data_IF_005527506873
#
_entry.id   IF_005527506873
#
_cell.length_a   1.000
_cell.length_b   1.000
_cell.length_c   1.000
_cell.angle_alpha   90.00
_cell.angle_beta   90.00
_cell.angle_gamma   90.00
#
_symmetry.space_group_name_H-M   'P 1'
#
loop_
_entity.id
_entity.type
_entity.pdbx_description
1 polymer ?
#
# COMPACT_ATOMS: atom_id res chain seq x y z
N UNK A 1 -30.76 10.32 -25.73
CA UNK A 1 -29.79 8.95 -24.94
C UNK A 1 -30.69 8.69 -24.10
N UNK A 2 -30.94 7.43 -24.02
CA UNK A 2 -31.60 6.05 -22.99
C UNK A 2 -30.43 4.90 -22.12
N UNK A 3 -30.49 4.70 -21.40
CA UNK A 3 -30.08 3.16 -20.87
C UNK A 3 -29.95 2.25 -22.06
N UNK A 4 -29.54 1.63 -22.31
CA UNK A 4 -29.32 -0.35 -23.29
C UNK A 4 -28.97 -1.08 -21.85
N UNK A 5 -28.40 -0.96 -21.25
CA UNK A 5 -27.54 -1.83 -20.35
C UNK A 5 -27.17 -1.45 -19.12
N UNK A 6 -27.17 -2.34 -17.78
CA UNK A 6 -26.41 -1.89 -17.00
C UNK A 6 -25.60 -2.70 -16.75
N UNK A 7 -24.40 -2.05 -16.61
CA UNK A 7 -22.97 -3.44 -16.61
C UNK A 7 -22.44 -3.40 -14.97
N UNK A 8 -21.84 -5.00 -14.72
CA UNK A 8 -21.38 -5.01 -13.06
C UNK A 8 -19.78 -4.44 -13.24
N UNK A 9 -19.20 -3.74 -14.04
CA UNK A 9 -18.22 -3.18 -13.71
C UNK A 9 -17.73 -2.55 -14.91
N UNK A 10 -16.74 -1.34 -15.10
CA UNK A 10 -16.40 -0.33 -16.04
C UNK A 10 -15.58 -1.27 -17.47
N UNK A 11 -15.38 -2.30 -16.43
CA UNK A 11 -14.43 -3.17 -18.10
C UNK A 11 -15.47 -3.80 -18.85
N UNK A 12 -16.52 -4.43 -18.58
CA UNK A 12 -17.77 -4.71 -19.15
C UNK A 12 -18.30 -3.89 -19.92
N UNK A 13 -18.70 -2.31 -19.62
CA UNK A 13 -19.43 -1.39 -19.93
C UNK A 13 -18.49 -1.41 -21.03
N UNK A 14 -17.03 -1.09 -21.28
CA UNK A 14 -16.20 -0.28 -22.54
C UNK A 14 -16.06 -1.58 -23.29
N UNK A 15 -15.88 -3.07 -23.25
CA UNK A 15 -16.11 -4.03 -24.15
C UNK A 15 -17.17 -4.21 -24.89
N UNK A 16 -18.51 -4.14 -23.82
CA UNK A 16 -19.50 -3.95 -24.68
C UNK A 16 -19.87 -2.63 -25.83
N UNK A 17 -19.60 -1.44 -24.98
CA UNK A 17 -19.46 -0.12 -26.26
C UNK A 17 -18.39 -0.42 -27.64
N UNK A 18 -17.54 -0.78 -27.60
CA UNK A 18 -16.53 -1.19 -28.60
C UNK A 18 -17.06 -2.32 -29.35
N UNK A 19 -17.77 -3.39 -29.04
CA UNK A 19 -18.41 -4.72 -29.47
C UNK A 19 -19.48 -3.86 -30.90
N UNK A 20 -20.34 -2.75 -29.86
CA UNK A 20 -21.83 -2.02 -30.72
C UNK A 20 -20.82 -0.99 -31.58
N UNK A 21 -20.10 0.04 -31.39
CA UNK A 21 -18.98 0.69 -32.30
C UNK A 21 -18.47 -0.27 -33.36
N UNK A 22 -18.04 -1.19 -33.21
CA UNK A 22 -18.08 -2.68 -34.90
C UNK A 22 -19.47 -2.19 -35.58
N UNK A 23 -20.34 -2.35 -34.68
CA UNK A 23 -21.53 -2.63 -35.38
C UNK A 23 -22.81 -1.53 -35.74
N UNK A 24 -21.57 -0.54 -35.97
CA UNK A 24 -22.04 1.02 -36.25
C UNK A 24 -23.06 1.80 -35.02
N UNK A 25 -23.06 1.11 -33.90
CA UNK A 25 -23.91 2.02 -33.22
C UNK A 25 -23.29 3.25 -32.10
N UNK A 26 -23.47 4.10 -31.99
CA UNK A 26 -22.83 5.02 -31.20
C UNK A 26 -23.38 4.90 -29.71
N UNK A 27 -22.24 4.83 -28.67
CA UNK A 27 -23.10 4.38 -27.22
C UNK A 27 -21.83 5.14 -26.49
N UNK A 28 -22.06 5.56 -25.31
CA UNK A 28 -21.54 5.89 -23.94
C UNK A 28 -21.57 5.48 -22.62
N UNK A 29 -20.47 5.24 -22.26
CA UNK A 29 -20.69 4.50 -20.74
C UNK A 29 -20.71 5.93 -20.09
N UNK A 30 -21.95 6.03 -18.80
CA UNK A 30 -22.29 6.97 -18.12
C UNK A 30 -21.58 5.89 -16.61
N UNK A 31 -21.07 6.69 -15.70
CA UNK A 31 -21.29 6.25 -13.88
C UNK A 31 -19.97 5.96 -13.74
N UNK A 32 -19.04 5.60 -15.26
CA UNK A 32 -17.42 4.54 -14.72
C UNK A 32 -16.56 5.53 -14.14
N UNK A 33 -16.56 6.66 -13.97
CA UNK A 33 -15.93 7.68 -13.08
C UNK A 33 -16.42 7.76 -11.99
N UNK A 34 -17.33 7.21 -11.51
CA UNK A 34 -17.70 6.88 -9.89
C UNK A 34 -16.87 6.10 -9.15
N UNK A 35 -16.15 5.28 -9.80
CA UNK A 35 -15.26 3.74 -8.87
C UNK A 35 -13.93 4.54 -8.41
N UNK A 36 -13.49 5.90 -8.74
CA UNK A 36 -12.39 6.20 -8.57
C UNK A 36 -13.04 7.14 -7.18
N UNK A 37 -14.23 7.17 -6.73
CA UNK A 37 -14.68 8.06 -5.56
C UNK A 37 -15.13 7.36 -4.48
N UNK A 38 -15.53 6.19 -4.21
CA UNK A 38 -16.14 4.89 -3.78
C UNK A 38 -15.70 3.72 -3.68
N UNK A 39 -14.51 3.06 -4.41
CA UNK A 39 -14.00 1.88 -4.00
C UNK A 39 -14.70 0.93 -4.79
N UNK A 40 -14.42 0.09 -5.62
CA UNK A 40 -14.73 -1.09 -6.44
C UNK A 40 -16.03 -1.68 -5.73
N UNK A 41 -16.01 -1.99 -4.49
CA UNK A 41 -17.07 -3.03 -4.07
C UNK A 41 -18.56 -1.76 -3.79
N UNK A 42 -18.73 -0.62 -4.01
CA UNK A 42 -19.70 0.30 -3.78
C UNK A 42 -20.61 0.81 -5.55
N UNK A 43 -19.93 0.45 -6.64
CA UNK A 43 -20.01 0.66 -7.88
C UNK A 43 -20.96 -0.18 -8.17
N UNK A 44 -21.35 -1.21 -8.03
CA UNK A 44 -21.89 -2.18 -8.49
C UNK A 44 -23.62 -1.41 -8.63
N UNK A 45 -24.12 -1.38 -10.00
CA UNK A 45 -25.20 -0.69 -10.19
C UNK A 45 -25.30 1.18 -10.79
N UNK A 46 -23.88 1.32 -10.66
CA UNK A 46 -23.58 2.76 -11.33
C UNK A 46 -23.32 3.05 -12.72
N UNK A 47 -22.70 1.59 -13.22
CA UNK A 47 -21.93 2.05 -14.95
C UNK A 47 -23.41 1.28 -15.56
N UNK A 48 -23.85 2.40 -16.75
CA UNK A 48 -24.75 2.24 -18.05
C UNK A 48 -24.41 2.66 -18.99
N UNK A 49 -24.35 1.85 -19.97
CA UNK A 49 -24.31 2.33 -21.57
C UNK A 49 -25.96 2.90 -22.04
N UNK A 50 -25.15 3.95 -22.53
CA UNK A 50 -26.37 4.91 -22.84
C UNK A 50 -26.30 4.68 -24.62
N UNK A 51 -27.28 4.57 -25.38
CA UNK A 51 -27.37 4.76 -26.75
C UNK A 51 -28.22 6.16 -26.93
N UNK A 52 -28.44 6.67 -28.52
CA UNK A 52 -29.13 7.60 -28.72
C UNK A 52 -30.54 6.62 -29.41
N UNK A 53 -31.75 7.87 -29.19
CA UNK A 53 -32.92 7.49 -29.44
C UNK A 53 -33.23 6.61 -30.33
N UNK A 54 -33.03 6.45 -31.42
CA UNK A 54 -32.65 6.17 -32.49
C UNK A 54 -32.04 4.75 -32.84
N UNK A 55 -31.63 4.57 -31.96
CA UNK A 55 -30.68 3.07 -32.07
C UNK A 55 -30.65 2.31 -30.78
N UNK A 56 -31.57 2.37 -29.85
CA UNK A 56 -32.02 2.11 -28.82
C UNK A 56 -32.20 0.37 -28.83
N UNK A 57 -32.97 0.35 -29.89
CA UNK A 57 -33.92 -1.28 -30.00
C UNK A 57 -32.41 -2.03 -31.27
N UNK A 58 -31.73 -1.40 -32.15
CA UNK A 58 -30.51 -2.17 -32.26
C UNK A 58 -29.20 -2.56 -31.07
N UNK A 59 -29.22 -1.69 -30.84
CA UNK A 59 -28.20 -1.79 -29.19
C UNK A 59 -28.56 -2.72 -27.92
N UNK A 60 -29.90 -2.75 -27.99
CA UNK A 60 -30.57 -4.07 -27.21
C UNK A 60 -29.91 -5.56 -28.05
N UNK A 61 -30.65 -5.26 -29.56
CA UNK A 61 -30.74 -6.76 -29.78
C UNK A 61 -29.47 -7.37 -30.25
N UNK A 62 -28.57 -6.37 -30.36
CA UNK A 62 -27.11 -6.79 -30.59
C UNK A 62 -26.20 -7.44 -28.76
N UNK A 63 -26.70 -6.47 -28.19
CA UNK A 63 -26.57 -6.91 -26.77
C UNK A 63 -26.66 -8.76 -26.61
N UNK A 64 -28.15 -8.70 -26.97
CA UNK A 64 -28.58 -9.84 -26.74
C UNK A 64 -28.36 -11.08 -27.42
N UNK A 65 -27.55 -10.59 -28.91
CA UNK A 65 -26.87 -11.80 -29.59
C UNK A 65 -25.20 -12.15 -28.55
N UNK A 66 -24.97 -11.02 -28.31
CA UNK A 66 -23.27 -10.96 -27.36
C UNK A 66 -23.91 -12.13 -25.82
N UNK A 67 -24.66 -11.93 -25.42
CA UNK A 67 -24.89 -12.67 -24.24
C UNK A 67 -25.16 -14.22 -24.69
N UNK A 68 -25.97 -14.61 -25.50
CA UNK A 68 -26.54 -15.73 -26.17
C UNK A 68 -25.18 -16.22 -26.82
N UNK A 69 -24.13 -15.68 -27.22
CA UNK A 69 -22.58 -16.58 -27.87
C UNK A 69 -21.91 -16.40 -26.51
N UNK A 70 -21.95 -15.87 -25.14
CA UNK A 70 -21.60 -15.99 -23.95
C UNK A 70 -21.77 -17.49 -23.28
N UNK A 71 -23.20 -17.06 -23.25
CA UNK A 71 -23.96 -18.14 -22.50
C UNK A 71 -24.11 -19.84 -23.47
N UNK A 72 -23.77 -19.48 -24.90
CA UNK A 72 -23.34 -20.86 -25.95
C UNK A 72 -21.85 -21.02 -25.52
N UNK A 73 -20.75 -20.20 -25.48
CA UNK A 73 -19.27 -20.32 -24.60
C UNK A 73 -19.54 -21.33 -23.02
N UNK A 74 -20.51 -20.73 -22.36
CA UNK A 74 -20.89 -21.16 -20.84
C UNK A 74 -21.31 -22.56 -21.12
N UNK A 75 -22.09 -22.95 -21.83
CA UNK A 75 -22.69 -23.91 -21.55
C UNK A 75 -22.22 -25.30 -23.14
N UNK A 76 -20.81 -25.65 -22.99
CA UNK A 76 -20.32 -26.72 -23.24
C UNK A 76 -20.07 -27.64 -22.29
N UNK A 77 -20.78 -28.73 -21.91
CA UNK A 77 -20.49 -29.51 -20.44
C UNK A 77 -20.12 -31.06 -21.46
N UNK A 78 -19.07 -31.40 -20.47
CA UNK A 78 -18.85 -33.06 -20.39
C UNK A 78 -17.64 -33.13 -21.14
N UNK A 79 -16.69 -33.03 -20.62
CA UNK A 79 -15.27 -34.09 -20.54
C UNK A 79 -15.78 -35.47 -20.46
N UNK A 80 -15.37 -36.38 -21.58
CA UNK A 80 -15.35 -37.50 -21.59
C UNK A 80 -14.29 -37.92 -20.35
N UNK A 81 -15.12 -39.22 -18.87
CA UNK A 81 -13.72 -39.69 -18.26
C UNK A 81 -12.89 -40.84 -18.85
N UNK A 82 -11.74 -40.27 -19.16
CA UNK A 82 -10.78 -41.42 -19.27
C UNK A 82 -10.05 -41.36 -18.28
N UNK A 83 -10.03 -42.50 -17.46
CA UNK A 83 -9.37 -42.84 -16.28
C UNK A 83 -7.87 -42.94 -16.95
N UNK A 84 -7.01 -41.92 -16.36
CA UNK A 84 -5.56 -42.32 -15.62
C UNK A 84 -5.06 -41.58 -14.91
N UNK A 85 -4.24 -42.60 -14.10
CA UNK A 85 -3.05 -42.23 -12.99
C UNK A 85 -2.92 -41.00 -12.07
N UNK A 86 -3.03 -41.30 -10.72
CA UNK A 86 -3.51 -40.38 -9.88
C UNK A 86 -1.89 -39.84 -9.14
N UNK A 87 -1.41 -39.53 -10.70
CA UNK A 87 0.20 -38.58 -10.18
C UNK A 87 0.06 -37.72 -11.14
N UNK A 88 -0.94 -36.52 -11.65
CA UNK A 88 -1.24 -35.54 -12.68
C UNK A 88 -2.23 -34.27 -12.13
N UNK A 89 -2.62 -34.33 -11.10
CA UNK A 89 -2.79 -33.60 -10.22
C UNK A 89 -2.46 -31.96 -10.30
N UNK A 90 -1.22 -32.60 -9.22
CA UNK A 90 0.30 -31.88 -8.77
C UNK A 90 0.63 -31.11 -10.01
N UNK A 91 0.68 -31.84 -11.28
CA UNK A 91 1.20 -31.02 -12.22
C UNK A 91 0.33 -29.80 -12.85
N UNK A 92 -0.85 -29.95 -12.83
CA UNK A 92 -1.74 -28.94 -12.82
C UNK A 92 -1.84 -27.96 -12.11
N UNK A 93 -1.78 -28.34 -10.86
CA UNK A 93 -1.53 -27.42 -9.70
C UNK A 93 -0.28 -26.60 -9.37
N UNK A 94 0.62 -27.49 -10.05
CA UNK A 94 1.83 -26.69 -10.25
C UNK A 94 2.55 -25.78 -11.20
N UNK A 95 1.03 -25.90 -12.44
CA UNK A 95 1.05 -25.05 -13.36
C UNK A 95 0.49 -23.96 -13.24
N UNK A 96 -0.80 -24.08 -12.29
CA UNK A 96 -1.69 -22.77 -11.63
C UNK A 96 -0.63 -21.63 -10.58
N UNK A 97 0.29 -22.60 -9.75
CA UNK A 97 1.08 -21.89 -8.94
C UNK A 97 2.24 -21.22 -9.72
N UNK A 98 2.74 -21.80 -10.66
CA UNK A 98 3.42 -21.10 -11.30
C UNK A 98 2.98 -20.14 -12.20
N UNK A 99 2.03 -19.87 -12.78
CA UNK A 99 1.59 -18.96 -13.55
C UNK A 99 0.97 -17.82 -12.63
N UNK A 100 0.66 -18.06 -11.49
CA UNK A 100 0.04 -16.85 -10.31
C UNK A 100 1.55 -16.73 -9.45
N UNK A 101 2.55 -17.22 -9.83
CA UNK A 101 3.56 -16.73 -8.93
C UNK A 101 3.97 -15.98 -10.15
N UNK A 102 4.26 -15.95 -11.47
CA UNK A 102 5.05 -15.23 -12.88
C UNK A 102 4.18 -14.11 -12.26
N UNK A 103 2.68 -14.04 -12.46
CA UNK A 103 1.95 -12.78 -12.70
C UNK A 103 2.00 -12.07 -11.58
N UNK A 104 2.46 -12.15 -10.39
CA UNK A 104 2.53 -11.53 -9.11
C UNK A 104 4.17 -10.79 -9.11
N UNK A 105 5.04 -11.74 -10.25
CA UNK A 105 6.53 -11.44 -10.16
C UNK A 105 6.64 -10.32 -11.08
N UNK A 106 5.67 -10.27 -12.35
CA UNK A 106 5.33 -9.43 -13.32
C UNK A 106 5.14 -8.07 -13.16
N UNK A 107 3.83 -8.06 -12.01
CA UNK A 107 3.36 -7.00 -11.16
C UNK A 107 4.09 -6.21 -9.96
N UNK A 108 5.80 -6.63 -9.92
CA UNK A 108 6.62 -6.09 -9.18
C UNK A 108 7.97 -6.22 -9.27
N UNK A 109 8.12 -6.17 -10.93
CA UNK A 109 9.29 -6.16 -11.65
C UNK A 109 9.30 -4.57 -11.98
N UNK A 110 10.26 -3.72 -11.92
CA UNK A 110 10.05 -2.27 -12.20
C UNK A 110 10.63 -1.26 -13.65
N UNK A 111 9.30 -1.22 -14.08
CA UNK A 111 9.52 -0.67 -15.27
C UNK A 111 9.43 0.66 -15.77
N UNK A 112 9.39 1.80 -14.81
CA UNK A 112 9.46 3.01 -15.23
C UNK A 112 10.13 4.09 -13.92
N UNK A 113 11.08 4.78 -13.95
CA UNK A 113 12.01 5.58 -13.58
C UNK A 113 11.76 7.35 -13.96
N UNK A 114 10.66 7.61 -13.16
CA UNK A 114 10.42 9.27 -13.13
C UNK A 114 10.58 10.19 -11.72
N UNK A 115 11.18 11.47 -12.07
CA UNK A 115 11.32 12.29 -10.83
C UNK A 115 11.44 13.84 -11.00
N UNK A 116 11.65 14.59 -9.80
CA UNK A 116 11.89 15.94 -9.95
C UNK A 116 13.30 16.13 -9.38
N UNK A 117 13.77 16.86 -10.43
CA UNK A 117 15.13 17.63 -10.22
C UNK A 117 14.98 19.52 -9.54
N UNK A 118 14.94 19.76 -8.34
CA UNK A 118 14.55 20.52 -7.78
C UNK A 118 15.53 21.86 -7.89
N UNK A 119 16.83 21.22 -7.66
CA UNK A 119 17.92 22.48 -7.87
C UNK A 119 18.66 22.49 -9.19
N UNK A 120 18.22 22.11 -10.08
CA UNK A 120 18.14 21.89 -11.65
C UNK A 120 19.70 21.51 -12.13
N UNK A 121 20.56 20.86 -11.21
CA UNK A 121 21.97 20.23 -11.43
C UNK A 121 21.90 19.37 -12.84
N UNK A 122 20.79 18.84 -12.93
CA UNK A 122 20.25 17.89 -14.00
C UNK A 122 20.26 16.15 -13.75
N UNK A 123 20.76 16.41 -12.05
CA UNK A 123 20.50 14.95 -11.52
C UNK A 123 19.07 15.05 -10.63
N UNK A 124 18.21 14.36 -10.40
CA UNK A 124 17.19 13.88 -10.12
C UNK A 124 16.56 13.98 -8.40
N UNK A 125 16.92 14.93 -7.82
CA UNK A 125 16.49 14.58 -6.45
C UNK A 125 15.90 14.05 -5.88
N UNK A 126 14.51 13.71 -6.74
CA UNK A 126 13.31 12.79 -5.96
C UNK A 126 13.21 12.17 -7.36
N UNK A 127 12.99 10.64 -7.05
CA UNK A 127 12.64 9.25 -8.22
C UNK A 127 12.14 8.71 -7.39
N UNK A 128 10.97 7.99 -8.40
CA UNK A 128 9.71 7.08 -8.29
C UNK A 128 10.54 6.03 -9.46
N UNK A 129 9.54 4.50 -9.19
CA UNK A 129 10.01 3.41 -9.58
C UNK A 129 8.67 3.17 -9.72
N UNK A 130 7.96 2.77 -10.84
CA UNK A 130 6.59 2.25 -11.17
C UNK A 130 6.73 0.61 -11.56
N UNK A 131 5.85 -0.20 -11.07
CA UNK A 131 5.31 -1.55 -11.39
C UNK A 131 4.38 -1.34 -13.02
N UNK A 132 4.58 -2.14 -13.96
CA UNK A 132 3.97 -2.34 -15.50
C UNK A 132 2.40 -2.31 -14.85
N UNK A 133 1.65 -2.08 -14.07
CA UNK A 133 0.64 -1.82 -13.59
C UNK A 133 0.50 -0.13 -13.26
N UNK A 134 0.94 0.45 -13.24
CA UNK A 134 1.20 1.87 -12.94
C UNK A 134 1.27 2.03 -11.31
N UNK A 135 1.38 1.01 -10.44
CA UNK A 135 1.57 0.96 -9.28
C UNK A 135 2.89 1.92 -8.82
N UNK A 136 3.35 2.54 -7.63
CA UNK A 136 4.39 2.77 -7.16
C UNK A 136 5.00 1.61 -6.37
N UNK A 137 6.26 1.30 -6.83
CA UNK A 137 6.94 0.33 -6.42
C UNK A 137 8.14 1.21 -4.63
N UNK A 138 8.84 1.87 -5.08
CA UNK A 138 9.57 2.84 -4.16
C UNK A 138 9.91 4.01 -4.67
N UNK A 139 9.90 5.11 -3.98
CA UNK A 139 10.54 6.36 -4.03
C UNK A 139 11.58 6.49 -3.41
N UNK A 140 12.69 7.22 -3.73
CA UNK A 140 13.67 7.77 -3.61
C UNK A 140 14.10 9.30 -3.19
N UNK A 141 14.62 10.27 -2.45
CA UNK A 141 14.90 11.66 -2.16
C UNK A 141 16.31 11.86 -1.79
N UNK A 142 16.98 12.85 -2.15
CA UNK A 142 17.67 13.63 -1.36
C UNK A 142 17.42 15.12 -1.20
N UNK A 143 17.28 15.47 0.06
CA UNK A 143 16.81 16.42 0.74
C UNK A 143 17.66 17.03 1.00
N UNK A 144 18.75 16.83 0.88
CA UNK A 144 19.83 17.87 1.41
C UNK A 144 20.68 18.27 -0.20
N UNK A 145 20.30 17.89 -1.51
CA UNK A 145 21.08 18.05 -2.34
C UNK A 145 22.51 17.44 -2.60
N UNK A 146 22.91 16.95 -2.01
CA UNK A 146 24.36 16.23 -1.91
C UNK A 146 24.63 15.17 -3.09
N UNK A 147 23.66 14.83 -3.90
CA UNK A 147 23.40 13.75 -4.55
C UNK A 147 23.45 12.58 -3.98
N UNK A 148 23.56 12.25 -2.89
CA UNK A 148 23.12 11.15 -2.12
C UNK A 148 21.70 11.03 -1.89
N UNK A 149 21.05 9.46 -1.10
CA UNK A 149 19.90 9.29 -1.13
C UNK A 149 19.66 9.37 0.64
N UNK A 150 19.11 10.26 1.14
CA UNK A 150 18.65 10.38 1.98
C UNK A 150 17.40 9.68 2.67
N UNK A 151 16.48 9.41 1.93
CA UNK A 151 14.94 9.22 1.91
C UNK A 151 14.59 8.12 0.83
N UNK A 152 14.45 7.01 1.69
CA UNK A 152 13.94 5.46 0.47
C UNK A 152 12.10 5.35 1.33
N UNK A 153 11.34 4.78 0.36
CA UNK A 153 10.37 4.69 0.71
C UNK A 153 9.94 3.37 -0.29
N UNK A 154 8.96 2.63 0.19
CA UNK A 154 8.17 1.47 -0.21
C UNK A 154 7.40 1.35 -0.23
N UNK A 155 6.78 1.06 -1.44
CA UNK A 155 5.11 0.68 -1.11
C UNK A 155 4.59 -0.81 -1.00
N UNK A 156 3.34 -1.36 -0.99
CA UNK A 156 2.69 -2.49 -0.79
C UNK A 156 2.29 -2.58 -2.11
N UNK A 157 1.41 -3.92 -2.42
CA UNK A 157 0.88 -3.83 -3.77
C UNK A 157 -0.07 -2.92 -4.70
N UNK A 158 -1.04 -2.40 -3.33
CA UNK A 158 -1.75 -1.78 -3.05
C UNK A 158 -1.57 -0.16 -3.53
N UNK A 159 -0.38 -0.22 -3.11
CA UNK A 159 0.38 1.28 -3.67
C UNK A 159 0.57 2.49 -2.35
N UNK A 160 0.08 1.78 -1.32
CA UNK A 160 0.06 2.26 -0.41
C UNK A 160 1.67 2.39 0.25
N UNK A 161 2.34 3.51 1.63
CA UNK A 161 3.55 3.17 2.30
C UNK A 161 3.54 1.97 2.80
N UNK A 162 4.42 1.06 2.99
CA UNK A 162 4.76 0.15 3.65
C UNK A 162 5.75 0.38 4.87
N UNK A 163 6.88 0.88 4.06
CA UNK A 163 8.18 0.74 4.88
C UNK A 163 9.14 2.25 4.34
N UNK A 164 9.51 2.93 5.23
CA UNK A 164 10.61 3.83 5.20
C UNK A 164 11.81 3.87 5.91
N UNK A 165 12.95 4.31 4.96
CA UNK A 165 14.63 4.08 5.74
C UNK A 165 14.33 5.81 5.51
N UNK A 166 15.72 6.20 6.52
CA UNK A 166 16.08 7.51 6.16
C UNK A 166 17.32 7.61 6.80
N UNK A 167 18.25 8.80 5.95
CA UNK A 167 19.38 9.03 6.81
C UNK A 167 19.38 10.39 7.38
N UNK A 168 18.82 10.42 8.59
CA UNK A 168 18.31 11.33 9.16
C UNK A 168 20.14 12.62 9.63
N UNK A 169 20.76 12.29 9.91
CA UNK A 169 21.71 12.70 9.89
C UNK A 169 22.55 13.56 8.34
N UNK A 170 22.75 12.81 7.87
CA UNK A 170 23.20 13.00 6.25
C UNK A 170 24.32 12.96 5.78
N UNK A 171 25.04 11.83 6.51
CA UNK A 171 26.58 10.70 6.85
C UNK A 171 26.13 9.79 5.86
N UNK A 172 25.23 9.89 4.71
CA UNK A 172 24.50 8.34 4.18
C UNK A 172 24.79 7.61 4.31
N UNK A 173 24.53 6.95 5.38
CA UNK A 173 24.01 5.37 6.18
C UNK A 173 22.56 6.04 6.65
N UNK A 174 21.56 4.72 6.37
CA UNK A 174 20.09 5.19 6.84
C UNK A 174 20.09 4.25 8.11
N UNK A 175 19.72 5.15 9.10
CA UNK A 175 20.14 5.05 10.76
C UNK A 175 18.48 4.56 10.98
N UNK A 176 17.56 5.27 10.42
CA UNK A 176 16.35 5.18 10.65
C UNK A 176 15.33 4.24 9.90
N UNK A 177 14.58 3.60 10.60
CA UNK A 177 13.34 3.11 9.10
C UNK A 177 12.37 3.03 10.24
N UNK A 178 10.93 3.48 9.49
CA UNK A 178 9.71 3.28 9.74
C UNK A 178 8.88 2.63 9.33
N UNK A 179 8.05 2.04 10.02
CA UNK A 179 6.87 0.98 9.67
C UNK A 179 5.23 1.97 9.37
N UNK A 180 4.86 1.54 8.40
CA UNK A 180 3.68 2.09 8.22
C UNK A 180 1.91 1.21 8.47
N UNK A 181 1.02 1.74 8.72
CA UNK A 181 -0.17 1.11 8.49
C UNK A 181 -1.26 2.45 8.45
N UNK A 182 -1.94 1.16 7.33
CA UNK A 182 -3.47 2.50 6.95
C UNK A 182 -2.55 3.80 6.30
N UNK A 183 -1.57 4.01 5.44
CA UNK A 183 -1.11 4.96 5.40
C UNK A 183 -0.44 5.96 6.57
N UNK A 184 -0.70 5.49 7.47
CA UNK A 184 -0.19 6.40 8.96
C UNK A 184 1.25 5.49 9.53
N UNK A 185 2.30 6.50 9.88
CA UNK A 185 3.58 6.10 10.48
C UNK A 185 3.22 5.21 11.91
N UNK A 186 3.04 3.68 12.16
CA UNK A 186 3.02 3.03 13.21
C UNK A 186 4.18 2.81 14.31
N UNK A 187 5.83 2.58 13.37
CA UNK A 187 6.68 2.61 14.16
C UNK A 187 8.00 3.23 13.65
N UNK A 188 8.43 3.98 14.24
CA UNK A 188 9.62 4.12 14.03
C UNK A 188 11.07 3.62 14.56
N UNK A 189 11.99 3.20 14.18
CA UNK A 189 13.78 2.30 14.81
C UNK A 189 14.88 3.12 14.11
N UNK A 190 15.27 3.71 15.07
CA UNK A 190 16.92 4.47 14.76
C UNK A 190 17.92 3.69 15.34
N UNK A 191 18.73 3.62 14.75
CA UNK A 191 20.32 3.61 15.04
C UNK A 191 21.18 4.72 15.65
N UNK A 192 21.21 5.24 16.46
CA UNK A 192 21.93 6.45 17.22
C UNK A 192 23.28 6.56 16.95
N UNK A 193 23.85 5.06 17.31
CA UNK A 193 25.06 5.05 17.26
C UNK A 193 26.16 4.69 16.35
N UNK A 194 25.41 3.96 15.49
CA UNK A 194 25.84 3.52 14.43
C UNK A 194 26.32 2.14 14.54
N UNK A 195 25.45 1.20 15.63
CA UNK A 195 26.60 0.24 16.02
C UNK A 195 25.76 -1.16 15.34
N UNK A 196 24.64 -1.22 14.58
CA UNK A 196 23.97 -1.72 13.88
C UNK A 196 22.66 -2.47 14.20
N UNK A 197 22.37 -2.17 15.52
CA UNK A 197 21.19 -2.08 16.60
C UNK A 197 20.67 -0.92 16.86
N UNK A 198 19.19 -1.19 16.70
CA UNK A 198 18.40 -0.07 17.28
C UNK A 198 18.13 0.69 18.55
N UNK A 199 18.75 1.29 19.27
CA UNK A 199 18.82 2.11 20.34
C UNK A 199 17.56 3.17 20.75
N UNK A 200 16.89 3.50 19.65
CA UNK A 200 15.48 4.02 19.50
C UNK A 200 14.52 3.89 19.22
N UNK A 201 13.36 3.53 19.83
CA UNK A 201 11.97 3.13 18.86
C UNK A 201 11.11 3.84 19.50
N UNK A 202 10.08 4.51 18.41
CA UNK A 202 9.04 4.97 18.44
C UNK A 202 7.41 4.26 18.44
N UNK A 203 6.80 5.32 19.00
CA UNK A 203 5.28 3.94 18.64
C UNK A 203 4.13 5.42 18.34
N UNK A 204 2.90 5.33 17.55
CA UNK A 204 2.61 6.04 16.97
C UNK A 204 0.93 5.08 16.89
N UNK A 205 0.22 5.97 17.78
CA UNK A 205 -1.64 5.51 17.76
C UNK A 205 -2.02 7.39 16.93
N UNK A 206 -2.47 6.40 16.26
CA UNK A 206 -3.50 7.48 14.68
C UNK A 206 -2.41 8.74 14.44
N UNK A 207 -1.15 8.60 13.94
CA UNK A 207 -0.73 9.30 13.26
C UNK A 207 0.37 10.60 14.52
N UNK A 208 -0.30 10.23 15.53
CA UNK A 208 0.05 10.66 16.66
C UNK A 208 1.50 10.03 17.26
N UNK A 209 2.59 10.80 18.23
CA UNK A 209 3.55 9.99 18.88
C UNK A 209 2.92 9.63 19.98
N UNK A 210 2.65 8.51 20.36
CA UNK A 210 2.29 7.88 21.59
C UNK A 210 3.15 7.39 22.80
N UNK A 211 4.67 7.11 22.13
CA UNK A 211 5.71 6.53 23.57
C UNK A 211 6.72 6.24 22.44
N UNK A 212 8.17 7.12 23.24
CA UNK A 212 9.49 6.49 22.59
C UNK A 212 10.66 5.68 23.63
N UNK A 213 11.10 4.99 23.12
CA UNK A 213 11.99 3.71 23.79
C UNK A 213 13.30 4.41 23.83
N UNK A 214 14.28 4.24 24.84
CA UNK A 214 15.78 4.45 24.80
C UNK A 214 16.34 2.79 25.18
N UNK A 215 16.63 2.04 24.22
CA UNK A 215 17.06 0.84 24.00
C UNK A 215 18.40 0.82 24.70
N UNK A 216 18.72 -0.27 25.23
CA UNK A 216 20.31 -0.49 25.76
C UNK A 216 20.68 -1.57 24.51
N UNK A 217 21.62 -1.26 23.48
CA UNK A 217 21.55 -2.05 22.46
C UNK A 217 22.42 -3.44 22.85
N UNK A 218 23.05 -3.45 23.96
CA UNK A 218 23.93 -4.80 24.72
C UNK A 218 22.73 -5.57 25.03
N UNK A 219 21.40 -5.09 25.48
CA UNK A 219 21.06 -6.08 26.16
C UNK A 219 19.47 -6.12 25.18
N UNK A 220 19.04 -5.02 24.63
CA UNK A 220 17.83 -4.78 24.11
C UNK A 220 16.52 -4.49 24.79
N UNK A 221 17.05 -4.44 26.13
CA UNK A 221 15.65 -3.72 26.86
C UNK A 221 15.62 -2.24 27.40
N UNK A 222 14.39 -1.99 27.13
CA UNK A 222 14.30 -0.67 27.53
C UNK A 222 14.89 0.37 29.08
N UNK A 223 15.69 1.37 28.43
CA UNK A 223 16.32 1.72 29.37
C UNK A 223 15.57 3.04 30.20
N UNK A 224 14.78 3.47 29.22
CA UNK A 224 13.40 4.56 29.50
C UNK A 224 12.17 4.67 28.28
N UNK A 225 11.10 4.53 28.63
CA UNK A 225 9.88 4.54 27.85
C UNK A 225 8.84 5.64 28.20
N UNK A 226 8.90 6.50 27.42
CA UNK A 226 8.31 8.28 27.38
C UNK A 226 7.13 7.90 26.86
N UNK A 227 6.15 8.33 27.56
CA UNK A 227 4.70 8.59 27.04
C UNK A 227 4.02 9.72 26.87
N UNK A 228 3.71 10.27 25.55
CA UNK A 228 3.14 11.33 25.13
C UNK A 228 1.50 11.59 25.22
N UNK A 229 1.10 12.86 24.79
CA UNK A 229 -0.17 13.01 24.96
C UNK A 229 -0.22 14.49 24.00
N UNK A 230 -0.96 14.27 22.83
CA UNK A 230 -0.76 15.42 22.09
C UNK A 230 0.48 16.20 21.83
N UNK A 231 1.72 15.57 21.78
CA UNK A 231 3.22 15.61 21.64
C UNK A 231 3.85 16.57 22.64
N UNK A 232 2.96 16.37 23.82
CA UNK A 232 3.44 16.76 25.02
C UNK A 232 4.29 15.36 26.08
N UNK A 233 5.43 15.22 26.33
CA UNK A 233 5.79 14.62 27.46
C UNK A 233 4.84 14.56 28.69
N UNK A 234 4.29 13.64 28.81
CA UNK A 234 3.44 13.91 30.76
C UNK A 234 4.16 12.16 31.26
N UNK A 235 4.56 11.72 30.92
CA UNK A 235 5.15 10.71 31.87
C UNK A 235 6.79 9.63 31.03
N UNK A 236 7.84 9.12 32.30
CA UNK A 236 8.52 8.61 31.92
C UNK A 236 8.85 7.38 32.49
N UNK A 237 9.29 5.92 32.57
CA UNK A 237 9.65 4.99 33.04
C UNK A 237 10.71 4.96 33.06
N UNK A 238 11.79 4.84 33.52
CA UNK A 238 13.18 4.16 33.73
C UNK A 238 13.72 3.09 34.48
N UNK A 239 14.79 2.60 34.12
CA UNK A 239 15.59 1.13 34.88
C UNK A 239 16.85 2.25 35.16
N UNK A 240 16.57 2.37 36.83
CA UNK A 240 17.62 3.15 37.20
C UNK A 240 18.87 2.38 37.62
N UNK A 241 18.70 1.40 37.61
CA UNK A 241 19.75 0.35 38.03
C UNK A 241 20.49 -0.63 36.90
N UNK A 242 19.64 -0.22 35.80
CA UNK A 242 20.08 -1.02 34.54
C UNK A 242 20.15 -2.94 35.02
N UNK A 243 19.04 -3.21 35.82
CA UNK A 243 18.31 -4.84 35.86
C UNK A 243 17.66 -5.13 34.90
N UNK A 244 17.12 -4.24 33.63
CA UNK A 244 16.39 -4.72 32.42
C UNK A 244 14.76 -4.23 33.07
N UNK A 245 14.83 -3.92 34.26
CA UNK A 245 13.07 -3.58 34.74
C UNK A 245 13.34 -1.91 34.99
N UNK A 246 12.16 -1.53 34.31
CA UNK A 246 11.41 0.21 34.62
C UNK A 246 11.31 0.10 36.09
N UNK A 247 12.07 0.78 36.81
CA UNK A 247 11.57 0.82 38.37
C UNK A 247 11.51 2.14 38.90
N UNK A 248 11.58 3.09 38.31
CA UNK A 248 11.48 4.63 38.46
C UNK A 248 10.07 5.03 37.44
N UNK A 249 9.42 6.00 37.91
CA UNK A 249 8.50 6.80 37.29
C UNK A 249 8.31 8.16 37.43
N UNK A 250 8.48 9.00 36.56
CA UNK A 250 8.72 10.25 36.40
C UNK A 250 7.14 11.40 35.93
N UNK A 251 6.90 11.83 36.40
CA UNK A 251 5.88 12.46 36.27
C UNK A 251 6.10 14.24 35.03
N UNK A 252 5.34 14.62 34.69
CA UNK A 252 5.99 15.90 33.68
C UNK A 252 4.67 16.96 33.42
N UNK A 253 5.77 18.06 33.95
CA UNK A 253 4.78 19.23 33.99
C UNK A 253 4.81 19.70 31.86
N UNK A 254 4.02 20.70 31.59
CA UNK A 254 3.86 20.96 30.46
C UNK A 254 5.25 21.18 29.53
N UNK A 255 6.21 22.35 30.55
CA UNK A 255 7.03 22.34 30.29
C UNK A 255 8.06 21.70 29.99
N UNK A 256 7.97 20.28 30.36
CA UNK A 256 8.99 18.77 30.28
C UNK A 256 10.01 19.12 31.64
N UNK A 257 9.35 19.93 32.57
CA UNK A 257 9.73 19.54 33.80
C UNK A 257 9.65 18.41 34.90
N UNK A 258 10.15 17.81 36.07
CA UNK A 258 9.61 16.71 36.58
C UNK A 258 8.62 17.58 37.64
N UNK A 259 7.35 16.98 37.88
CA UNK A 259 6.70 17.18 38.83
C UNK A 259 6.80 16.32 40.16
N UNK A 260 6.95 14.99 39.89
CA UNK A 260 6.73 14.08 40.80
C UNK A 260 7.45 12.82 40.33
N UNK A 261 8.26 11.95 40.84
CA UNK A 261 9.02 10.39 41.17
C UNK A 261 7.90 9.79 41.69
N UNK A 262 7.88 8.54 41.18
CA UNK A 262 7.29 7.43 42.28
C UNK A 262 8.36 5.98 41.78
N UNK A 263 8.52 5.33 42.87
CA UNK A 263 9.42 3.92 42.41
C UNK A 263 8.13 3.01 42.31
N UNK A 264 7.88 2.19 41.46
CA UNK A 264 7.24 1.40 40.33
C UNK A 264 7.46 0.52 41.66
N UNK A 265 6.87 -0.38 42.10
CA UNK A 265 6.78 -1.55 42.92
C UNK A 265 6.95 -2.49 42.03
N UNK A 266 7.90 -3.25 41.63
CA UNK A 266 7.96 -4.34 41.18
C UNK A 266 7.22 -6.10 41.96
N UNK A 267 5.89 -6.46 40.94
CA UNK A 267 5.30 -7.17 41.61
C UNK A 267 5.67 -8.81 42.03
#
# INVERSE_FOLDING_TARGET
MQTVYEASNAVEAHMLQGYLQQEGIATRVEGAYLQGAVGELAAQGFVRLVADEADVERARAAIARWESSEAADAATPASSCAQASSKSWMSALLGVAIGVTGALAYFRTPVTDSGVDYNRDGVLDERWVYAPSGSVLKSTMDRNLDTRVDYTSHFDPQGEIDTAEADDNFDGVFETRYRFKNGSVATGEADTDGDGYADFRTTYTHGALDSAEYIDPASGWPLRVERYRLGKLTQAEVDSNRDGTLDMRHFYSVTAEITRTETIALP
#
